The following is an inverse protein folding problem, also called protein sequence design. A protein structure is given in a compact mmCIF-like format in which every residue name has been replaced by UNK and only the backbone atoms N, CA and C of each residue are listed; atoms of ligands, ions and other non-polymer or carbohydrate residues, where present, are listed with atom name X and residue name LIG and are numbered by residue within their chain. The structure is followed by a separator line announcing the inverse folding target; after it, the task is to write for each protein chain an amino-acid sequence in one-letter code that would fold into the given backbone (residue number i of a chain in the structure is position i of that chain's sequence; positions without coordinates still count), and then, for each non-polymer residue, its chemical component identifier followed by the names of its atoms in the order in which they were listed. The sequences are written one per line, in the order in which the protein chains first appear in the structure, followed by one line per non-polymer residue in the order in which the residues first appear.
data_IF_274413332692
#
_entry.id   IF_274413332692
#
_cell.length_a   1.000
_cell.length_b   1.000
_cell.length_c   1.000
_cell.angle_alpha   90.00
_cell.angle_beta   90.00
_cell.angle_gamma   90.00
#
_symmetry.space_group_name_H-M   'P 1'
#
loop_
_entity.id
_entity.type
_entity.pdbx_description
1 polymer ?
#
# COMPACT_ATOMS: atom_id res chain seq x y z
N UNK A 1 13.54 -9.75 29.41
CA UNK A 1 12.59 -10.33 30.70
C UNK A 1 12.20 -11.48 30.67
N UNK A 2 11.86 -12.25 29.37
CA UNK A 2 11.82 -13.30 29.50
C UNK A 2 13.25 -14.58 29.68
N UNK A 3 13.93 -14.30 28.76
CA UNK A 3 15.77 -15.18 28.67
C UNK A 3 16.14 -14.67 30.46
N UNK A 4 16.17 -13.55 30.55
CA UNK A 4 16.80 -13.56 31.67
C UNK A 4 16.12 -13.57 32.84
N UNK A 5 15.07 -14.31 33.11
CA UNK A 5 14.34 -15.05 33.97
C UNK A 5 14.46 -16.26 33.60
N UNK A 6 15.03 -16.90 33.12
CA UNK A 6 15.52 -18.47 32.86
C UNK A 6 14.13 -19.04 31.72
N UNK A 7 13.38 -18.61 31.43
CA UNK A 7 12.46 -18.29 30.12
C UNK A 7 12.51 -18.51 29.15
N UNK A 8 12.04 -19.56 28.12
CA UNK A 8 12.19 -19.10 26.73
C UNK A 8 13.86 -19.01 26.12
N UNK A 9 14.26 -19.23 27.09
CA UNK A 9 16.31 -19.17 26.66
C UNK A 9 16.90 -19.50 25.11
N UNK A 10 15.77 -20.30 24.50
CA UNK A 10 16.25 -20.85 23.24
C UNK A 10 15.96 -20.51 22.28
N UNK A 11 14.27 -19.59 22.60
CA UNK A 11 13.56 -18.94 21.94
C UNK A 11 14.05 -17.50 21.03
N UNK A 12 13.91 -17.62 19.47
CA UNK A 12 14.37 -16.58 18.65
C UNK A 12 13.43 -15.39 18.56
N UNK A 13 13.17 -14.41 17.73
CA UNK A 13 12.24 -13.27 17.31
C UNK A 13 12.65 -12.85 15.94
N UNK A 14 11.95 -13.06 15.02
CA UNK A 14 11.74 -12.11 14.05
C UNK A 14 10.79 -10.96 13.84
N UNK A 15 11.50 -9.78 13.40
CA UNK A 15 10.58 -8.79 13.24
C UNK A 15 10.62 -8.54 11.88
N UNK A 16 9.36 -8.37 11.27
CA UNK A 16 8.97 -8.11 9.73
C UNK A 16 8.52 -6.57 9.96
N UNK A 17 9.29 -5.87 8.98
CA UNK A 17 8.62 -4.49 8.65
C UNK A 17 8.13 -4.36 7.47
N UNK A 18 6.97 -4.19 7.31
CA UNK A 18 5.10 -4.10 6.16
C UNK A 18 5.43 -2.80 5.92
N UNK A 19 5.44 -1.86 6.52
CA UNK A 19 5.43 -0.53 6.06
C UNK A 19 6.31 0.21 7.13
N UNK A 20 7.37 1.14 7.05
CA UNK A 20 8.17 1.85 8.08
C UNK A 20 7.63 3.14 8.17
N UNK A 21 6.25 3.64 6.98
CA UNK A 21 5.87 4.84 8.12
C UNK A 21 4.74 4.63 8.99
N UNK A 22 4.24 3.53 9.56
CA UNK A 22 3.66 3.12 10.60
C UNK A 22 3.94 2.68 11.89
N UNK A 23 5.19 3.32 12.53
CA UNK A 23 6.10 3.62 13.62
C UNK A 23 5.48 2.36 15.26
N UNK A 24 4.05 3.11 15.30
CA UNK A 24 3.54 3.11 17.01
C UNK A 24 4.54 4.38 17.38
N UNK A 25 4.33 5.52 16.73
CA UNK A 25 5.36 6.35 18.02
C UNK A 25 4.22 7.42 18.89
N UNK A 26 4.54 7.18 20.35
CA UNK A 26 3.83 7.42 21.45
C UNK A 26 4.32 8.63 22.44
N UNK A 27 3.42 9.31 23.54
CA UNK A 27 4.07 9.95 24.42
C UNK A 27 4.96 8.98 25.23
N UNK A 28 6.42 9.77 25.48
CA UNK A 28 7.62 9.29 26.37
C UNK A 28 6.98 8.49 27.91
N UNK A 29 5.66 9.49 27.96
CA UNK A 29 5.02 9.07 29.50
C UNK A 29 4.44 8.13 29.53
N UNK A 30 3.77 7.32 28.34
CA UNK A 30 3.10 6.44 27.97
C UNK A 30 4.11 4.86 28.31
N UNK A 31 5.42 5.01 28.36
CA UNK A 31 5.92 3.78 28.92
C UNK A 31 5.64 3.13 29.72
N UNK A 32 5.57 3.92 31.04
CA UNK A 32 4.49 2.99 32.09
C UNK A 32 3.87 2.52 31.90
N UNK A 33 2.59 2.49 31.09
CA UNK A 33 1.58 1.77 30.90
C UNK A 33 2.06 0.10 30.04
N UNK A 34 3.51 -0.13 30.01
CA UNK A 34 3.55 -1.16 28.80
C UNK A 34 3.76 -2.47 29.96
N UNK A 35 3.99 -1.67 31.40
CA UNK A 35 4.72 -2.63 32.77
C UNK A 35 6.07 -3.27 32.24
N UNK A 36 6.80 -2.78 31.45
CA UNK A 36 7.88 -3.08 31.18
C UNK A 36 9.01 -2.65 31.92
N UNK A 37 10.13 -2.99 32.86
CA UNK A 37 11.24 -3.10 33.41
C UNK A 37 12.07 -1.53 32.49
N UNK A 38 12.34 -0.23 33.28
CA UNK A 38 13.41 0.60 32.79
C UNK A 38 14.45 0.31 31.76
N UNK A 39 14.63 -0.98 31.98
CA UNK A 39 16.25 -1.23 31.41
C UNK A 39 16.09 -1.40 29.86
N UNK A 40 14.11 -1.50 29.40
CA UNK A 40 13.98 -1.78 28.24
C UNK A 40 14.10 -0.12 27.73
N UNK A 41 13.58 0.96 28.14
CA UNK A 41 13.56 2.28 28.01
C UNK A 41 14.15 2.76 26.55
N UNK A 42 15.73 2.37 26.98
CA UNK A 42 16.42 2.95 25.75
C UNK A 42 16.19 2.24 24.23
N UNK A 43 15.54 1.16 24.29
CA UNK A 43 15.21 0.61 22.97
C UNK A 43 13.65 1.35 22.64
N UNK A 44 13.28 1.86 23.19
CA UNK A 44 11.90 2.42 22.79
C UNK A 44 12.20 3.81 22.70
N UNK A 45 13.17 4.60 23.33
CA UNK A 45 13.39 6.02 22.96
C UNK A 45 13.71 6.44 21.86
N UNK A 46 13.03 7.34 21.41
CA UNK A 46 13.14 8.08 19.99
C UNK A 46 12.88 9.41 20.42
N UNK A 47 13.90 10.21 19.35
CA UNK A 47 13.23 11.55 18.60
C UNK A 47 12.78 12.28 17.58
N UNK A 48 11.70 12.27 18.10
CA UNK A 48 10.16 12.25 16.56
C UNK A 48 10.86 13.71 15.95
N UNK A 49 11.17 13.77 14.84
CA UNK A 49 11.28 15.12 13.90
C UNK A 49 9.71 15.57 13.27
N UNK A 50 9.18 14.65 13.35
CA UNK A 50 7.88 15.37 12.80
C UNK A 50 7.07 16.21 13.34
N UNK A 51 7.10 17.50 12.54
CA UNK A 51 6.80 18.95 13.31
C UNK A 51 5.36 18.79 13.90
N UNK A 52 4.40 17.98 13.87
CA UNK A 52 3.01 17.70 14.25
C UNK A 52 2.92 16.77 15.18
N UNK A 53 2.53 16.33 16.43
CA UNK A 53 1.55 17.40 16.85
C UNK A 53 2.52 17.91 18.28
N UNK A 54 3.86 17.17 18.35
CA UNK A 54 4.87 17.61 19.47
C UNK A 54 6.43 17.26 18.88
N UNK A 55 7.04 18.31 18.44
CA UNK A 55 8.83 17.57 18.39
C UNK A 55 9.06 17.52 19.68
N UNK A 56 9.47 16.24 19.85
CA UNK A 56 10.50 15.37 21.18
C UNK A 56 10.75 14.04 21.49
N UNK A 57 11.19 13.84 22.07
CA UNK A 57 10.93 12.44 23.02
C UNK A 57 9.83 11.38 22.72
N UNK A 58 10.07 10.64 22.40
CA UNK A 58 8.42 9.74 22.44
C UNK A 58 8.96 8.46 22.22
N UNK A 59 8.34 7.32 22.67
CA UNK A 59 8.89 5.75 22.36
C UNK A 59 8.43 5.43 21.06
N UNK A 60 8.89 4.36 20.37
CA UNK A 60 8.83 3.96 19.27
C UNK A 60 8.88 2.33 19.14
N UNK A 61 7.79 1.62 19.06
CA UNK A 61 7.19 0.32 18.65
C UNK A 61 8.38 -0.21 17.98
N UNK A 62 8.36 0.73 16.85
CA UNK A 62 9.21 -0.34 15.28
C UNK A 62 10.60 -0.19 16.03
N UNK A 63 10.85 1.11 16.53
CA UNK A 63 12.42 0.97 16.71
C UNK A 63 12.68 -0.20 17.80
N UNK A 64 12.22 -0.22 18.60
CA UNK A 64 12.23 -1.63 19.75
C UNK A 64 11.99 -2.72 19.07
N UNK A 65 11.26 -3.18 18.16
CA UNK A 65 11.29 -4.39 17.80
C UNK A 65 12.17 -4.79 16.52
N UNK A 66 13.04 -3.60 15.99
CA UNK A 66 14.22 -3.42 15.50
C UNK A 66 14.84 -4.42 16.51
N UNK A 67 15.12 -2.94 17.54
CA UNK A 67 16.30 -3.60 18.20
C UNK A 67 16.33 -4.90 18.77
N UNK A 68 15.60 -5.31 19.40
CA UNK A 68 15.18 -6.37 20.58
C UNK A 68 15.28 -7.44 19.92
N UNK A 69 14.69 -7.27 18.52
CA UNK A 69 14.98 -8.53 17.81
C UNK A 69 15.88 -9.52 17.46
N UNK A 70 15.90 -11.20 17.36
CA UNK A 70 17.17 -11.55 16.80
C UNK A 70 17.61 -11.49 15.36
N UNK A 71 16.21 -11.17 14.41
CA UNK A 71 16.34 -11.05 13.33
C UNK A 71 15.13 -10.28 12.61
N UNK A 72 15.64 -9.18 11.45
CA UNK A 72 15.02 -7.87 11.20
C UNK A 72 14.70 -8.75 9.54
N UNK A 73 13.69 -8.47 9.34
CA UNK A 73 13.00 -8.88 7.54
C UNK A 73 11.91 -7.90 7.11
N UNK A 74 11.66 -8.02 5.88
CA UNK A 74 11.19 -6.98 4.76
C UNK A 74 10.57 -7.57 3.89
N UNK A 75 9.50 -6.83 3.55
CA UNK A 75 8.65 -7.23 1.88
C UNK A 75 9.08 -7.74 0.75
N UNK A 76 10.12 -7.12 0.61
CA UNK A 76 11.34 -7.30 -0.54
C UNK A 76 12.49 -6.94 -0.36
N UNK A 77 13.41 -7.61 -1.69
CA UNK A 77 14.86 -7.59 -1.40
C UNK A 77 14.87 -6.00 -1.91
N UNK A 78 13.95 -5.52 -2.97
CA UNK A 78 14.30 -3.78 -2.86
C UNK A 78 14.15 -2.63 -2.28
N UNK A 79 13.32 -3.07 -1.08
CA UNK A 79 12.05 -2.20 -0.01
C UNK A 79 13.15 -2.65 1.14
N UNK A 80 14.37 -3.39 1.68
CA UNK A 80 15.57 -3.45 2.07
C UNK A 80 16.75 -2.27 1.46
N UNK A 81 16.89 -1.94 0.36
CA UNK A 81 17.65 -1.27 -0.18
C UNK A 81 17.26 0.27 0.21
N UNK A 82 15.94 0.12 -0.37
CA UNK A 82 15.03 1.66 -0.22
C UNK A 82 15.60 2.58 1.27
N UNK A 83 14.85 1.00 2.41
CA UNK A 83 15.01 1.72 3.34
C UNK A 83 16.44 1.78 4.15
N UNK A 84 17.76 1.52 3.18
CA UNK A 84 18.96 1.42 3.73
C UNK A 84 19.95 2.85 3.31
N UNK A 85 18.86 3.30 2.02
CA UNK A 85 19.35 4.39 0.99
C UNK A 85 19.79 5.75 1.84
N UNK A 86 19.20 6.25 2.39
CA UNK A 86 19.46 7.47 2.76
C UNK A 86 18.17 7.80 4.31
N UNK A 87 18.19 9.15 4.59
CA UNK A 87 17.28 9.53 5.68
C UNK A 87 15.59 9.70 5.64
N UNK A 88 15.74 10.49 4.44
CA UNK A 88 14.68 11.12 4.05
C UNK A 88 13.71 8.84 3.59
N UNK A 89 14.54 8.22 3.31
CA UNK A 89 13.85 6.67 3.29
C UNK A 89 13.36 6.06 4.69
N UNK A 90 14.20 5.96 5.29
CA UNK A 90 13.92 5.91 6.61
C UNK A 90 12.79 5.86 7.88
N UNK A 91 12.83 6.98 7.08
CA UNK A 91 11.35 8.12 8.14
C UNK A 91 11.95 8.22 9.40
N UNK A 92 13.29 8.48 9.64
CA UNK A 92 14.28 8.60 10.72
C UNK A 92 14.26 7.60 11.61
N UNK A 93 14.05 6.50 11.07
CA UNK A 93 14.61 5.35 12.09
C UNK A 93 16.36 4.91 10.74
N UNK A 94 16.37 5.27 9.75
CA UNK A 94 17.96 4.92 9.50
C UNK A 94 18.82 4.81 9.99
N UNK A 95 19.06 5.61 10.99
CA UNK A 95 19.81 5.29 12.21
C UNK A 95 20.17 3.88 13.14
N UNK A 96 18.76 3.33 12.76
CA UNK A 96 18.38 2.35 13.81
C UNK A 96 18.81 1.24 12.76
N UNK A 97 18.22 1.40 12.02
CA UNK A 97 18.35 -0.05 10.75
C UNK A 97 19.61 -0.16 10.55
N UNK A 98 20.64 1.43 10.65
CA UNK A 98 22.37 0.79 10.40
C UNK A 98 22.86 -0.13 11.67
N UNK A 99 22.39 -0.41 12.25
CA UNK A 99 23.04 -1.11 14.33
C UNK A 99 22.72 -2.32 14.10
N UNK A 100 21.70 -2.44 13.23
CA UNK A 100 20.91 -3.92 12.82
C UNK A 100 20.73 -4.35 11.31
N UNK A 101 21.95 -4.96 10.87
CA UNK A 101 21.74 -4.89 9.14
C UNK A 101 20.23 -5.55 8.85
N UNK A 102 19.27 -4.76 8.32
CA UNK A 102 18.21 -5.51 7.16
C UNK A 102 18.41 -5.80 5.99
N UNK A 103 18.94 -7.18 5.95
CA UNK A 103 19.50 -7.54 4.72
C UNK A 103 18.77 -8.76 3.95
N UNK A 104 17.77 -9.29 4.90
CA UNK A 104 16.54 -9.85 4.23
C UNK A 104 14.81 -9.57 4.02
N UNK A 105 14.81 -9.61 2.28
CA UNK A 105 13.62 -8.85 1.94
C UNK A 105 13.16 -10.28 1.37
N UNK A 106 11.80 -10.71 1.52
CA UNK A 106 11.22 -11.72 1.06
C UNK A 106 9.68 -11.36 0.49
N UNK A 107 9.83 -11.71 -0.70
CA UNK A 107 8.63 -10.79 -1.67
C UNK A 107 7.39 -11.26 -1.22
N UNK A 108 6.40 -10.80 -0.93
CA UNK A 108 5.34 -11.45 -0.64
C UNK A 108 4.39 -12.36 -1.62
N UNK A 109 3.64 -13.33 -1.26
CA UNK A 109 3.08 -13.91 -2.20
C UNK A 109 1.57 -13.09 -2.14
N UNK A 110 0.75 -13.68 -3.38
CA UNK A 110 -0.90 -13.53 -3.05
C UNK A 110 -1.89 -14.47 -3.21
N UNK A 111 -3.43 -14.38 -2.40
CA UNK A 111 -3.73 -15.63 -2.31
C UNK A 111 -4.28 -15.62 -4.26
N UNK A 112 -3.95 -17.16 -4.19
CA UNK A 112 -4.62 -17.49 -5.79
C UNK A 112 -5.89 -17.99 -5.78
N UNK A 113 -6.35 -18.12 -4.43
CA UNK A 113 -7.61 -18.73 -4.75
C UNK A 113 -8.74 -18.03 -4.25
N UNK A 114 -8.44 -16.68 -4.02
CA UNK A 114 -9.66 -15.36 -3.97
C UNK A 114 -8.86 -14.43 -5.81
N UNK A 115 -8.01 -14.59 -5.76
CA UNK A 115 -7.40 -13.93 -7.26
C UNK A 115 -7.06 -14.90 -8.11
N UNK A 116 -7.68 -15.54 -8.88
CA UNK A 116 -7.32 -16.66 -9.84
C UNK A 116 -8.86 -16.23 -10.81
N UNK A 117 -8.38 -15.58 -12.24
CA UNK A 117 -9.20 -15.28 -13.08
C UNK A 117 -10.11 -16.45 -13.81
N UNK A 118 -9.57 -17.73 -13.77
CA UNK A 118 -10.16 -19.02 -14.32
C UNK A 118 -11.14 -19.48 -13.94
N UNK A 119 -11.41 -18.81 -11.73
CA UNK A 119 -12.49 -19.14 -11.09
C UNK A 119 -13.23 -18.17 -9.94
N UNK A 120 -12.58 -16.87 -10.34
CA UNK A 120 -13.08 -15.60 -9.86
C UNK A 120 -14.83 -15.03 -10.11
N UNK A 121 -15.43 -15.08 -8.96
CA UNK A 121 -17.11 -15.48 -8.73
C UNK A 121 -17.20 -13.77 -9.69
N UNK A 122 -16.66 -12.47 -9.47
CA UNK A 122 -16.72 -11.32 -9.62
C UNK A 122 -16.77 -11.01 -11.12
N UNK A 123 -15.45 -11.99 -11.89
CA UNK A 123 -15.57 -11.18 -13.60
C UNK A 123 -16.56 -12.12 -14.40
N UNK A 124 -17.12 -11.29 -14.73
CA UNK A 124 -18.38 -11.93 -15.85
C UNK A 124 -17.55 -13.06 -16.88
N UNK A 125 -16.80 -12.89 -17.64
CA UNK A 125 -15.97 -14.17 -18.27
C UNK A 125 -14.50 -14.68 -17.24
N UNK A 126 -14.81 -15.60 -17.41
CA UNK A 126 -13.52 -16.18 -16.37
C UNK A 126 -12.22 -16.57 -17.73
N UNK A 127 -11.38 -16.37 -17.16
CA UNK A 127 -10.38 -16.71 -18.65
C UNK A 127 -8.97 -17.53 -17.85
N UNK A 128 -8.06 -17.98 -18.73
CA UNK A 128 -6.73 -18.01 -18.62
C UNK A 128 -5.69 -17.58 -19.52
N UNK A 129 -4.50 -18.16 -19.62
CA UNK A 129 -3.15 -17.37 -20.52
C UNK A 129 -3.80 -17.58 -21.99
N UNK A 130 -4.42 -18.74 -22.51
CA UNK A 130 -5.18 -19.09 -23.72
C UNK A 130 -6.37 -18.15 -24.14
N UNK A 131 -6.76 -17.75 -23.39
CA UNK A 131 -8.35 -17.17 -23.64
C UNK A 131 -8.66 -15.68 -23.04
N UNK A 132 -7.58 -14.98 -22.63
CA UNK A 132 -7.45 -13.68 -21.68
C UNK A 132 -7.60 -12.48 -23.07
N UNK A 133 -7.53 -12.53 -24.64
CA UNK A 133 -7.35 -11.80 -25.62
C UNK A 133 -9.14 -11.55 -25.47
N UNK A 134 -10.06 -12.32 -25.61
CA UNK A 134 -11.11 -12.34 -25.86
C UNK A 134 -12.38 -11.88 -24.47
N UNK A 135 -11.60 -13.03 -23.25
CA UNK A 135 -12.21 -12.44 -22.32
C UNK A 135 -12.09 -11.13 -21.43
N UNK A 136 -10.47 -10.67 -21.53
CA UNK A 136 -10.89 -9.41 -21.07
C UNK A 136 -11.60 -8.09 -21.69
N UNK A 137 -11.46 -8.44 -23.18
CA UNK A 137 -12.62 -7.38 -23.92
C UNK A 137 -13.86 -7.56 -23.50
N UNK A 138 -15.07 -8.48 -23.51
CA UNK A 138 -15.74 -8.56 -22.64
C UNK A 138 -15.87 -8.10 -21.26
N UNK A 139 -14.95 -8.48 -20.51
CA UNK A 139 -15.23 -7.98 -19.01
C UNK A 139 -14.73 -6.58 -18.82
N UNK A 140 -14.27 -5.86 -20.25
CA UNK A 140 -13.92 -4.41 -20.15
C UNK A 140 -15.08 -3.70 -20.28
N UNK A 141 -15.99 -4.18 -21.34
CA UNK A 141 -17.33 -3.96 -21.56
C UNK A 141 -17.82 -3.96 -20.85
N UNK A 142 -18.17 -5.05 -20.01
CA UNK A 142 -18.71 -5.08 -18.51
C UNK A 142 -18.25 -3.90 -17.32
N UNK A 143 -16.79 -3.85 -17.37
CA UNK A 143 -16.44 -3.15 -16.47
C UNK A 143 -17.49 -1.15 -16.76
N UNK A 144 -17.37 -1.05 -18.34
CA UNK A 144 -17.39 0.21 -18.55
C UNK A 144 -18.89 0.72 -18.80
N UNK A 145 -19.71 -0.45 -18.54
CA UNK A 145 -21.01 -0.39 -18.61
C UNK A 145 -21.32 -0.17 -16.64
N UNK A 146 -20.79 -1.08 -15.92
CA UNK A 146 -20.79 -0.76 -14.64
C UNK A 146 -20.46 0.48 -14.15
N UNK A 147 -19.65 1.20 -14.22
CA UNK A 147 -19.44 2.13 -14.30
C UNK A 147 -19.95 3.73 -14.77
N UNK A 148 -20.85 2.79 -15.58
CA UNK A 148 -21.83 3.96 -16.75
C UNK A 148 -20.78 4.74 -17.43
N UNK A 149 -19.42 4.16 -18.15
CA UNK A 149 -19.03 4.88 -19.23
C UNK A 149 -19.37 4.01 -20.66
N UNK A 150 -19.22 5.17 -21.67
CA UNK A 150 -19.62 4.05 -22.83
C UNK A 150 -18.61 3.12 -23.39
N UNK A 151 -19.36 1.73 -23.77
CA UNK A 151 -18.92 0.87 -23.52
C UNK A 151 -18.55 0.26 -25.19
N UNK A 152 -17.16 0.48 -25.22
CA UNK A 152 -16.10 0.18 -26.78
C UNK A 152 -15.05 -0.58 -26.00
N UNK A 153 -14.85 -1.88 -26.00
CA UNK A 153 -13.51 -2.81 -26.15
C UNK A 153 -12.80 -2.04 -26.61
N UNK A 154 -12.77 -1.07 -27.58
CA UNK A 154 -11.44 -0.71 -28.07
C UNK A 154 -10.99 0.50 -27.70
N UNK A 155 -11.74 1.18 -27.02
CA UNK A 155 -10.78 2.56 -25.59
C UNK A 155 -9.46 1.68 -24.54
N UNK A 156 -9.11 2.36 -24.46
CA UNK A 156 -8.20 1.71 -23.55
C UNK A 156 -8.87 2.09 -22.45
N UNK A 157 -8.86 1.17 -21.14
CA UNK A 157 -9.10 1.56 -19.98
C UNK A 157 -7.98 1.48 -18.60
N UNK A 158 -7.91 2.16 -18.04
CA UNK A 158 -6.60 3.18 -16.69
C UNK A 158 -7.01 2.92 -15.58
N UNK A 159 -6.96 1.96 -14.60
CA UNK A 159 -7.35 1.48 -13.43
C UNK A 159 -6.69 1.96 -12.63
N UNK A 160 -7.14 2.70 -11.18
CA UNK A 160 -6.37 2.76 -9.81
C UNK A 160 -7.13 1.92 -8.60
N UNK A 161 -6.19 0.95 -7.91
CA UNK A 161 -7.12 0.33 -6.76
C UNK A 161 -6.35 0.97 -6.31
N UNK A 162 -6.95 1.65 -4.56
CA UNK A 162 -5.59 1.53 -3.31
C UNK A 162 -6.31 3.12 -2.82
N UNK A 163 -5.31 3.05 -1.59
CA UNK A 163 -5.76 4.17 -0.47
C UNK A 163 -6.01 5.34 -0.95
N UNK A 164 -6.67 6.16 -0.71
CA UNK A 164 -6.11 7.99 -1.26
C UNK A 164 -5.32 8.52 -0.34
N UNK A 165 -4.13 8.56 -0.61
CA UNK A 165 -3.51 9.28 0.12
C UNK A 165 -2.22 9.61 -0.56
N UNK A 166 -1.08 10.68 0.04
CA UNK A 166 0.16 11.43 -1.07
C UNK A 166 1.20 10.07 -1.19
N UNK A 167 1.47 8.89 0.11
CA UNK A 167 1.78 8.04 0.12
C UNK A 167 1.59 6.88 -1.54
N UNK A 168 0.33 6.93 -1.76
CA UNK A 168 0.22 6.30 -2.86
C UNK A 168 -0.47 6.80 -4.06
N UNK A 169 0.33 8.19 -4.15
CA UNK A 169 0.26 9.17 -5.31
C UNK A 169 -0.61 9.55 -5.96
N UNK A 170 -2.03 9.43 -5.27
CA UNK A 170 -3.92 9.67 -5.61
C UNK A 170 -3.94 11.17 -5.88
N UNK A 171 -3.16 12.03 -5.31
CA UNK A 171 -2.40 13.54 -5.56
C UNK A 171 -2.28 13.20 -6.50
N UNK A 172 -1.17 13.07 -7.19
CA UNK A 172 -0.08 13.07 -8.55
C UNK A 172 -1.50 12.57 -9.88
N UNK A 173 -2.10 11.11 -9.87
CA UNK A 173 -2.79 10.72 -10.33
C UNK A 173 -4.29 11.91 -10.43
N UNK A 174 -4.69 12.09 -9.51
CA UNK A 174 -5.89 13.33 -9.66
C UNK A 174 -5.39 14.39 -10.49
N UNK A 175 -4.39 14.69 -9.96
CA UNK A 175 -4.13 16.39 -11.13
C UNK A 175 -3.52 15.83 -12.66
N UNK A 176 -3.58 14.78 -12.81
CA UNK A 176 -2.80 14.09 -14.17
C UNK A 176 -3.80 13.54 -15.30
N UNK A 177 -4.96 13.56 -14.45
CA UNK A 177 -6.00 13.08 -15.26
C UNK A 177 -6.54 14.48 -16.40
N UNK A 178 -6.99 15.40 -16.44
CA UNK A 178 -6.83 16.55 -17.07
C UNK A 178 -5.83 16.60 -18.17
N UNK A 179 -4.77 15.81 -18.37
CA UNK A 179 -3.74 15.66 -19.46
C UNK A 179 -4.57 14.92 -20.25
N UNK A 180 -5.36 13.84 -19.80
CA UNK A 180 -5.71 12.55 -20.58
C UNK A 180 -7.30 13.07 -21.44
N UNK A 181 -7.93 14.17 -21.12
CA UNK A 181 -8.84 14.42 -21.71
C UNK A 181 -9.04 14.45 -23.06
N UNK A 182 -7.75 15.08 -23.94
CA UNK A 182 -8.12 15.06 -25.21
C UNK A 182 -7.69 13.85 -26.15
N UNK A 183 -7.41 12.85 -25.29
CA UNK A 183 -6.82 11.20 -25.63
C UNK A 183 -8.21 10.16 -25.75
N UNK A 184 -8.65 9.36 -26.69
CA UNK A 184 -9.62 8.59 -26.89
C UNK A 184 -9.00 7.22 -25.40
N UNK A 185 -9.08 7.21 -24.41
CA UNK A 185 -9.14 6.48 -23.06
C UNK A 185 -9.89 6.74 -21.80
N UNK A 186 -10.00 5.61 -21.43
CA UNK A 186 -11.13 6.06 -19.82
C UNK A 186 -10.48 5.55 -19.15
N UNK A 187 -10.45 6.58 -17.53
CA UNK A 187 -9.65 6.14 -16.02
C UNK A 187 -10.79 6.03 -15.83
N UNK A 188 -10.42 5.00 -14.56
CA UNK A 188 -11.25 4.44 -13.23
C UNK A 188 -10.42 4.89 -12.12
N UNK A 189 -11.17 5.07 -11.22
CA UNK A 189 -10.39 5.41 -9.85
C UNK A 189 -11.39 5.03 -9.09
N UNK A 190 -10.72 3.47 -8.23
CA UNK A 190 -11.05 2.94 -6.64
C UNK A 190 -10.45 3.04 -5.46
N UNK A 191 -11.05 4.27 -4.39
CA UNK A 191 -10.55 4.17 -3.51
C UNK A 191 -10.75 4.87 -2.06
N UNK A 192 -10.42 4.75 -0.84
CA UNK A 192 -11.37 5.64 0.04
C UNK A 192 -9.79 6.39 0.91
N UNK A 193 -10.09 7.42 1.66
CA UNK A 193 -8.90 7.45 2.04
C UNK A 193 -9.02 8.86 2.82
N UNK A 194 -8.28 10.12 2.67
CA UNK A 194 -8.45 11.73 2.54
C UNK A 194 -9.72 12.35 2.38
N UNK A 195 -10.74 12.63 3.22
CA UNK A 195 -12.15 13.43 2.54
C UNK A 195 -11.49 14.19 1.56
N UNK A 196 -10.95 14.66 1.34
CA UNK A 196 -10.42 16.03 0.67
C UNK A 196 -10.24 14.94 -1.17
N UNK A 197 -9.59 14.54 -1.05
CA UNK A 197 -9.07 13.92 -1.72
C UNK A 197 -10.57 13.03 -2.75
N UNK A 198 -11.10 12.25 -1.88
CA UNK A 198 -12.69 11.73 -1.84
C UNK A 198 -13.63 12.70 -2.88
N UNK A 199 -13.56 13.47 -2.17
CA UNK A 199 -14.23 14.64 -2.68
C UNK A 199 -13.53 15.26 -4.19
N UNK A 200 -12.75 15.05 -4.60
CA UNK A 200 -11.66 15.70 -5.68
C UNK A 200 -12.01 14.39 -6.81
N UNK A 201 -12.11 13.27 -6.12
CA UNK A 201 -12.31 12.00 -7.05
C UNK A 201 -13.65 12.02 -7.26
N UNK A 202 -14.61 12.23 -6.71
CA UNK A 202 -16.39 12.27 -6.63
C UNK A 202 -16.29 13.35 -8.31
N UNK A 203 -15.48 14.66 -8.21
CA UNK A 203 -15.98 15.29 -8.95
C UNK A 203 -15.42 15.16 -10.63
N UNK A 204 -14.89 13.76 -10.47
CA UNK A 204 -14.40 13.25 -11.97
C UNK A 204 -15.44 13.03 -12.81
N UNK A 205 -16.20 12.09 -12.24
CA UNK A 205 -17.97 12.29 -13.38
C UNK A 205 -18.59 13.49 -13.81
N UNK A 206 -18.29 14.47 -13.08
CA UNK A 206 -18.75 15.71 -13.32
C UNK A 206 -18.14 16.73 -14.26
N UNK A 207 -17.15 16.45 -13.90
CA UNK A 207 -15.66 17.28 -15.23
C UNK A 207 -15.60 16.47 -16.32
N UNK A 208 -15.79 14.51 -16.54
CA UNK A 208 -15.36 14.21 -17.77
C UNK A 208 -16.29 12.95 -18.25
N UNK A 209 -17.48 13.60 -17.93
CA UNK A 209 -18.48 12.36 -17.81
C UNK A 209 -18.57 11.20 -18.82
N UNK A 210 -17.95 11.00 -19.59
CA UNK A 210 -17.44 10.27 -20.92
C UNK A 210 -16.27 9.82 -20.62
N UNK A 211 -14.97 9.80 -19.88
CA UNK A 211 -14.13 9.86 -19.47
C UNK A 211 -13.21 8.77 -18.31
N UNK A 212 -13.54 9.59 -17.08
CA UNK A 212 -13.54 9.79 -15.91
C UNK A 212 -14.36 9.24 -15.23
N UNK A 213 -13.79 7.85 -14.19
CA UNK A 213 -15.15 7.85 -12.69
C UNK A 213 -14.41 7.55 -11.87
N UNK A 214 -14.54 8.05 -10.86
CA UNK A 214 -14.17 8.46 -9.73
C UNK A 214 -15.25 7.58 -8.19
N UNK A 215 -14.83 6.75 -7.81
CA UNK A 215 -15.66 5.65 -6.61
C UNK A 215 -14.77 5.70 -5.68
N UNK A 216 -15.42 6.57 -4.99
CA UNK A 216 -15.20 6.89 -3.34
C UNK A 216 -15.60 5.43 -2.35
N UNK A 217 -15.30 4.49 -2.06
CA UNK A 217 -16.22 3.44 -1.64
C UNK A 217 -15.25 2.35 -1.42
N UNK A 218 -15.27 1.59 -0.40
CA UNK A 218 -14.31 0.09 -0.24
C UNK A 218 -15.81 -0.99 -0.90
N UNK A 219 -15.03 -1.50 -2.44
CA UNK A 219 -15.74 -2.43 -2.65
C UNK A 219 -14.93 -3.91 -3.92
N UNK A 220 -15.06 -4.76 -3.41
CA UNK A 220 -14.22 -5.65 -3.70
C UNK A 220 -14.65 -6.19 -4.95
N UNK A 221 -15.84 -7.16 -5.36
CA UNK A 221 -16.14 -7.27 -6.35
C UNK A 221 -16.00 -6.11 -7.40
N UNK A 222 -15.82 -4.41 -7.53
CA UNK A 222 -15.74 -3.99 -8.45
C UNK A 222 -14.22 -4.17 -8.43
N UNK A 223 -13.60 -4.27 -7.42
CA UNK A 223 -11.91 -4.38 -7.81
C UNK A 223 -11.55 -5.60 -8.66
N UNK A 224 -12.46 -6.81 -8.08
CA UNK A 224 -11.80 -7.70 -9.36
C UNK A 224 -12.55 -7.66 -11.12
N UNK A 225 -13.30 -6.68 -10.79
CA UNK A 225 -13.79 -6.27 -12.70
C UNK A 225 -13.04 -5.15 -12.93
N UNK A 226 -12.49 -4.83 -11.84
CA UNK A 226 -11.51 -3.72 -12.58
C UNK A 226 -9.96 -4.21 -13.43
N UNK A 227 -9.30 -5.37 -12.05
CA UNK A 227 -8.30 -5.83 -12.75
C UNK A 227 -8.77 -6.62 -14.04
N UNK A 228 -9.77 -7.60 -13.76
CA UNK A 228 -10.17 -8.06 -15.42
C UNK A 228 -10.40 -7.24 -16.65
N UNK A 229 -11.21 -6.31 -16.00
CA UNK A 229 -11.37 -5.02 -17.41
C UNK A 229 -10.63 -4.40 -17.98
N UNK A 230 -9.37 -4.18 -17.09
CA UNK A 230 -8.52 -2.96 -17.80
C UNK A 230 -7.43 -3.26 -18.50
N UNK A 231 -6.74 -2.26 -18.99
CA UNK A 231 -5.84 -2.27 -20.22
C UNK A 231 -4.49 -2.39 -19.29
N UNK A 232 -4.29 -1.09 -18.40
CA UNK A 232 -3.51 -0.75 -17.65
C UNK A 232 -3.90 -0.74 -16.34
N UNK A 233 -3.07 -0.90 -15.07
CA UNK A 233 -3.16 -0.77 -13.79
C UNK A 233 -2.27 0.45 -13.54
N UNK A 234 -2.68 1.83 -12.98
CA UNK A 234 -1.73 2.55 -12.82
C UNK A 234 -1.38 2.20 -11.13
N UNK A 235 -0.13 2.79 -10.78
CA UNK A 235 0.53 2.49 -9.74
C UNK A 235 1.44 3.66 -9.15
N UNK A 236 0.78 4.86 -9.20
CA UNK A 236 1.73 6.15 -8.94
C UNK A 236 2.52 6.56 -7.63
N UNK A 237 3.03 5.33 -6.87
CA UNK A 237 3.25 5.57 -5.42
C UNK A 237 4.69 6.60 -5.26
N UNK A 238 4.61 7.47 -4.24
CA UNK A 238 5.92 8.04 -4.21
C UNK A 238 7.11 7.71 -3.95
N UNK A 239 6.39 6.04 -3.28
CA UNK A 239 7.66 5.41 -2.55
C UNK A 239 7.12 3.86 -2.56
N UNK A 240 7.76 2.57 -3.39
CA UNK A 240 7.50 1.39 -3.61
C UNK A 240 7.46 0.73 -2.34
N UNK A 241 6.06 0.86 -1.76
CA UNK A 241 6.02 0.30 -1.12
C UNK A 241 4.69 -0.47 -1.66
N UNK A 242 4.82 -2.07 -1.47
CA UNK A 242 3.95 -3.28 -1.60
C UNK A 242 3.14 -3.05 -2.91
N UNK A 243 3.81 -2.93 -3.69
CA UNK A 243 2.72 -2.60 -5.28
C UNK A 243 2.67 -3.97 -5.61
N UNK A 244 1.14 -4.58 -5.59
CA UNK A 244 0.60 -5.84 -6.25
C UNK A 244 1.46 -5.84 -8.21
N UNK A 245 2.50 -6.37 -8.11
CA UNK A 245 3.03 -6.46 -9.67
C UNK A 245 2.19 -8.26 -9.69
N UNK A 246 1.03 -7.72 -10.30
CA UNK A 246 0.32 -8.48 -11.21
C UNK A 246 1.31 -9.44 -12.27
N UNK A 247 1.12 -10.57 -11.98
CA UNK A 247 2.25 -11.52 -13.06
C UNK A 247 1.55 -11.50 -14.45
#
# INVERSE_FOLDING_TARGET
MYKSNGIYKNAKVAFCIHNIAYQGRFARADFDLLNLPDSFLPSFDFIDGHVKPVLGRKINWMKTGIVESDLVLTVSPHYVKELTYGPDKGVELDGVLRTKPLEIGIVNGMDVYEWDPSTDKYTSVKYDATTVTEAKALNKERLQAEVGLPVDSSIPVIVFVGRLEEQKGSDILIAAIPEFVGENVQIIVLGTGKKKMEEELMQLEVKYPNIARGIAKFNVPLAHMMFAGSDFIIVPNSHLFITWRTC
#
